data_IF_518920108580
#
_entry.id   IF_518920108580
#
_cell.length_a   1.000
_cell.length_b   1.000
_cell.length_c   1.000
_cell.angle_alpha   90.00
_cell.angle_beta   90.00
_cell.angle_gamma   90.00
#
_symmetry.space_group_name_H-M   'P 1'
#
loop_
_entity.id
_entity.type
_entity.pdbx_description
1 polymer ?
#
# COMPACT_ATOMS: atom_id res chain seq x y z
N UNK A 1 46.80 -18.76 47.84
CA UNK A 1 45.86 -17.83 47.51
C UNK A 1 45.25 -16.93 48.31
N UNK A 2 44.38 -15.81 47.76
CA UNK A 2 43.22 -15.10 48.32
C UNK A 2 42.37 -16.27 49.10
N UNK A 3 42.22 -15.98 50.44
CA UNK A 3 40.40 -16.81 50.41
C UNK A 3 39.36 -16.58 49.90
N UNK A 4 39.13 -15.68 49.15
CA UNK A 4 38.18 -15.05 48.02
C UNK A 4 38.52 -16.01 47.09
N UNK A 5 39.68 -16.17 46.76
CA UNK A 5 39.78 -17.15 45.27
C UNK A 5 39.47 -18.88 45.79
N UNK A 6 40.33 -19.25 47.08
CA UNK A 6 39.83 -20.45 47.27
C UNK A 6 38.33 -20.82 47.61
N UNK A 7 37.41 -19.74 47.94
CA UNK A 7 35.73 -20.02 47.82
C UNK A 7 35.55 -19.99 46.92
N UNK A 8 35.76 -19.21 45.89
CA UNK A 8 35.57 -19.44 44.05
C UNK A 8 35.81 -20.60 43.78
N UNK A 9 36.78 -21.35 43.82
CA UNK A 9 37.58 -22.93 43.24
C UNK A 9 37.01 -23.65 44.03
N UNK A 10 35.76 -23.24 44.94
CA UNK A 10 35.18 -24.32 45.75
C UNK A 10 34.12 -24.40 45.31
N UNK A 11 33.14 -23.04 45.10
CA UNK A 11 31.98 -23.07 44.73
C UNK A 11 32.25 -23.59 42.94
N UNK A 12 32.55 -23.06 42.17
CA UNK A 12 33.18 -23.74 40.62
C UNK A 12 33.09 -24.93 40.58
N UNK A 13 34.02 -25.72 41.90
CA UNK A 13 34.25 -27.57 41.77
C UNK A 13 32.72 -27.92 42.22
N UNK A 14 32.02 -27.08 43.17
CA UNK A 14 30.68 -27.80 43.31
C UNK A 14 29.67 -27.56 42.05
N UNK A 15 29.77 -26.69 40.80
CA UNK A 15 29.38 -26.66 40.06
C UNK A 15 29.25 -27.72 38.98
N UNK A 16 30.60 -28.17 39.30
CA UNK A 16 31.35 -29.34 38.10
C UNK A 16 30.79 -30.69 38.47
N UNK A 17 31.06 -30.64 39.46
CA UNK A 17 30.47 -32.03 40.74
C UNK A 17 28.87 -32.25 39.88
N UNK A 18 28.02 -31.57 40.23
CA UNK A 18 26.09 -31.14 40.13
C UNK A 18 26.23 -31.31 38.86
N UNK A 19 27.12 -31.39 37.59
CA UNK A 19 26.54 -31.48 36.30
C UNK A 19 26.96 -32.46 35.67
N UNK A 20 26.49 -33.64 35.79
CA UNK A 20 26.63 -34.43 34.61
C UNK A 20 26.60 -34.08 33.27
N UNK A 21 27.62 -35.17 32.58
CA UNK A 21 27.78 -34.62 31.39
C UNK A 21 26.64 -35.38 30.43
N UNK A 22 26.55 -37.14 30.71
CA UNK A 22 25.30 -38.02 29.77
C UNK A 22 24.52 -38.28 30.45
N UNK A 23 23.79 -37.20 31.41
CA UNK A 23 22.13 -37.94 32.17
C UNK A 23 21.76 -36.81 32.79
N UNK A 24 20.68 -36.37 32.84
CA UNK A 24 19.66 -35.42 33.18
C UNK A 24 20.04 -35.08 34.59
N UNK A 25 19.97 -33.95 35.02
CA UNK A 25 19.96 -32.98 35.87
C UNK A 25 18.82 -33.61 37.17
N UNK A 26 19.19 -34.49 38.23
CA UNK A 26 17.83 -33.91 38.95
C UNK A 26 17.68 -32.77 39.97
N UNK A 27 16.69 -32.69 40.59
CA UNK A 27 15.99 -31.36 41.46
C UNK A 27 16.98 -31.10 42.45
N UNK A 28 17.78 -32.10 43.26
CA UNK A 28 18.53 -31.90 44.14
C UNK A 28 19.93 -31.19 43.56
N UNK A 29 20.81 -31.88 42.33
CA UNK A 29 21.29 -30.89 41.97
C UNK A 29 21.59 -29.75 41.05
N UNK A 30 20.71 -29.20 40.44
CA UNK A 30 20.24 -28.10 40.04
C UNK A 30 20.10 -26.88 41.03
N UNK A 31 19.30 -26.84 42.39
CA UNK A 31 19.15 -26.44 43.17
C UNK A 31 21.14 -26.01 43.98
N UNK A 32 21.58 -27.35 43.70
CA UNK A 32 23.26 -27.09 44.13
C UNK A 32 23.99 -26.41 43.42
N UNK A 33 23.64 -26.67 42.06
CA UNK A 33 24.14 -25.33 40.87
C UNK A 33 23.67 -23.85 40.86
N UNK A 34 22.56 -23.97 41.02
CA UNK A 34 21.73 -22.55 41.27
C UNK A 34 22.35 -21.61 42.56
N UNK A 35 22.38 -22.53 43.65
CA UNK A 35 23.79 -21.89 44.53
C UNK A 35 24.16 -21.58 44.80
N UNK A 36 25.39 -22.47 44.47
CA UNK A 36 27.27 -22.68 43.71
C UNK A 36 27.35 -21.05 43.05
N UNK A 37 26.42 -21.10 41.60
CA UNK A 37 26.55 -20.07 40.75
C UNK A 37 26.07 -18.36 41.88
N UNK A 38 25.06 -18.58 42.39
CA UNK A 38 24.49 -17.74 42.91
C UNK A 38 25.86 -16.82 43.70
N UNK A 39 26.64 -17.96 44.41
CA UNK A 39 27.33 -17.78 45.32
C UNK A 39 28.72 -16.78 44.32
N UNK A 40 29.36 -17.69 43.27
CA UNK A 40 30.22 -17.24 42.34
C UNK A 40 29.99 -16.11 42.14
N UNK A 41 28.88 -15.74 41.70
CA UNK A 41 28.41 -13.91 41.06
C UNK A 41 28.36 -13.11 42.37
N UNK A 42 28.12 -13.29 43.41
CA UNK A 42 28.46 -12.71 44.68
C UNK A 42 30.18 -12.25 45.21
N UNK A 43 30.91 -13.79 45.28
CA UNK A 43 32.32 -13.43 45.01
C UNK A 43 32.90 -12.80 44.18
N UNK A 44 32.51 -12.55 42.83
CA UNK A 44 33.30 -11.71 41.62
C UNK A 44 32.80 -10.80 41.34
N UNK A 45 32.07 -10.06 42.18
CA UNK A 45 30.89 -8.98 42.10
C UNK A 45 31.72 -8.01 41.74
N UNK A 46 32.57 -7.88 43.07
CA UNK A 46 33.57 -6.51 42.89
C UNK A 46 34.22 -6.24 41.93
N UNK A 47 34.39 -7.39 41.02
CA UNK A 47 35.54 -7.62 39.77
C UNK A 47 34.50 -7.26 38.70
N UNK A 48 33.28 -7.46 38.90
CA UNK A 48 32.45 -6.96 37.91
C UNK A 48 31.93 -5.53 37.98
N UNK A 49 31.76 -5.18 39.07
CA UNK A 49 31.90 -3.53 38.91
C UNK A 49 33.05 -2.59 38.04
N UNK A 50 34.34 -3.41 38.65
CA UNK A 50 35.52 -2.74 37.74
C UNK A 50 35.61 -3.15 36.56
N UNK A 51 35.14 -3.97 35.88
CA UNK A 51 35.52 -3.95 34.19
C UNK A 51 33.89 -3.32 33.81
N UNK A 52 32.65 -3.26 34.40
CA UNK A 52 32.06 -2.25 33.72
C UNK A 52 32.33 -0.72 33.88
N UNK A 53 32.82 -0.48 34.60
CA UNK A 53 33.26 1.09 34.58
C UNK A 53 34.03 1.61 33.39
N UNK A 54 35.14 0.28 33.83
CA UNK A 54 36.59 0.64 32.44
C UNK A 54 35.73 0.20 30.94
N UNK A 55 34.76 -0.12 31.29
CA UNK A 55 34.07 -0.60 29.73
C UNK A 55 33.17 0.51 29.09
N UNK A 56 33.03 1.58 30.07
CA UNK A 56 31.98 2.39 29.84
C UNK A 56 30.46 2.60 30.37
N UNK A 57 30.14 1.34 30.60
CA UNK A 57 28.82 0.60 30.84
C UNK A 57 28.69 0.86 32.00
N UNK A 58 28.56 1.96 32.95
CA UNK A 58 27.78 2.59 34.04
C UNK A 58 26.33 2.31 33.90
N UNK A 59 25.96 3.31 32.63
CA UNK A 59 24.58 3.88 32.61
C UNK A 59 23.56 2.33 31.73
N UNK A 60 24.02 0.90 32.07
CA UNK A 60 23.60 0.18 31.31
C UNK A 60 24.00 -1.44 32.14
N UNK A 61 23.46 -0.96 33.71
CA UNK A 61 24.36 -2.02 34.79
C UNK A 61 23.30 -3.23 34.71
N UNK A 62 22.29 -3.05 34.79
CA UNK A 62 21.51 -3.94 34.42
C UNK A 62 22.03 -5.56 33.31
N UNK A 63 21.90 -4.46 31.97
CA UNK A 63 22.71 -5.53 30.84
C UNK A 63 24.08 -6.15 30.71
N UNK A 64 24.70 -5.29 31.53
CA UNK A 64 26.07 -5.73 31.91
C UNK A 64 26.65 -6.87 32.61
N UNK A 65 25.52 -6.92 33.64
CA UNK A 65 25.69 -7.71 35.07
C UNK A 65 25.11 -8.97 34.46
N UNK A 66 24.19 -9.03 33.53
CA UNK A 66 23.33 -9.94 32.82
C UNK A 66 24.65 -10.82 31.99
N UNK A 67 25.06 -9.63 31.12
CA UNK A 67 25.83 -9.94 30.13
C UNK A 67 27.09 -10.81 31.20
N UNK A 68 27.57 -10.51 32.42
CA UNK A 68 28.55 -10.94 33.02
C UNK A 68 28.52 -12.24 33.69
N UNK A 69 27.01 -12.47 33.90
CA UNK A 69 26.33 -13.54 34.20
C UNK A 69 26.56 -14.84 33.40
N UNK A 70 26.55 -14.83 32.11
CA UNK A 70 26.48 -15.50 30.54
C UNK A 70 27.98 -15.82 30.95
N UNK A 71 28.90 -14.93 30.89
CA UNK A 71 30.06 -14.92 30.70
C UNK A 71 30.93 -15.93 32.17
N UNK A 72 30.60 -15.46 33.14
CA UNK A 72 30.50 -16.57 33.88
C UNK A 72 30.20 -18.23 33.71
N UNK A 73 28.70 -18.05 33.35
CA UNK A 73 28.55 -19.28 33.04
C UNK A 73 29.17 -20.05 32.21
N UNK A 74 29.63 -19.55 30.60
CA UNK A 74 30.34 -19.93 29.81
C UNK A 74 31.81 -20.62 30.48
N UNK A 75 32.48 -19.58 30.82
CA UNK A 75 33.61 -19.88 31.77
C UNK A 75 33.48 -20.98 32.96
N UNK A 76 32.62 -21.69 33.41
CA UNK A 76 32.42 -22.55 33.82
C UNK A 76 32.23 -23.81 33.37
N UNK A 77 31.43 -24.31 32.53
CA UNK A 77 30.97 -25.10 30.60
C UNK A 77 32.29 -25.13 30.58
N UNK A 78 33.54 -24.31 30.22
CA UNK A 78 35.04 -24.40 29.67
C UNK A 78 36.13 -24.35 30.51
N UNK A 79 36.08 -24.70 31.76
CA UNK A 79 36.81 -24.47 32.36
C UNK A 79 37.65 -25.98 32.98
N UNK A 80 39.25 -26.11 33.01
CA UNK A 80 40.04 -26.75 33.16
C UNK A 80 40.70 -26.38 34.23
N UNK A 81 40.83 -26.56 35.27
CA UNK A 81 41.22 -26.36 36.95
C UNK A 81 42.85 -26.74 36.73
N UNK A 82 43.46 -27.83 35.46
CA UNK A 82 45.36 -28.13 35.31
C UNK A 82 45.39 -27.06 35.00
N UNK A 83 44.85 -26.10 34.08
CA UNK A 83 45.44 -25.20 32.86
C UNK A 83 45.60 -24.14 34.15
N UNK A 84 44.29 -23.45 34.71
CA UNK A 84 44.22 -22.16 35.25
C UNK A 84 43.78 -22.30 36.31
N UNK A 85 44.10 -20.98 37.43
CA UNK A 85 43.17 -20.72 37.93
C UNK A 85 41.63 -19.85 37.52
N UNK A 86 40.40 -20.25 38.14
CA UNK A 86 39.46 -19.74 37.47
C UNK A 86 39.32 -17.98 37.51
N UNK A 87 39.86 -17.41 38.41
CA UNK A 87 39.33 -16.20 38.52
C UNK A 87 40.59 -15.62 37.44
N UNK A 88 41.43 -15.86 36.82
CA UNK A 88 42.17 -15.70 35.54
C UNK A 88 41.22 -16.38 34.34
N UNK A 89 40.96 -17.34 34.45
CA UNK A 89 40.06 -17.77 33.26
C UNK A 89 38.73 -16.85 32.91
N UNK A 90 38.31 -16.59 33.83
CA UNK A 90 36.71 -16.14 34.42
C UNK A 90 36.84 -14.23 33.54
N UNK A 91 37.86 -14.06 33.86
CA UNK A 91 38.23 -12.60 33.19
C UNK A 91 38.58 -12.14 31.87
N UNK A 92 38.88 -13.12 31.17
CA UNK A 92 38.62 -13.34 29.65
C UNK A 92 37.29 -13.18 29.17
N UNK A 93 36.48 -14.36 29.84
CA UNK A 93 35.21 -14.18 28.96
C UNK A 93 33.79 -12.68 29.63
N UNK A 94 34.39 -12.80 30.82
CA UNK A 94 33.66 -11.44 31.37
C UNK A 94 34.35 -10.11 30.51
N UNK A 95 35.44 -9.74 30.01
CA UNK A 95 35.89 -8.82 28.85
C UNK A 95 35.24 -9.13 28.18
N UNK A 96 35.03 -10.56 27.20
CA UNK A 96 34.90 -10.68 25.89
C UNK A 96 33.55 -10.67 25.70
N UNK A 97 32.44 -10.92 26.51
CA UNK A 97 30.56 -10.32 26.98
C UNK A 97 31.03 -9.08 27.20
N UNK A 98 31.46 -7.98 27.72
CA UNK A 98 31.37 -6.95 28.16
C UNK A 98 31.94 -6.25 26.61
N UNK A 99 33.00 -6.25 26.17
CA UNK A 99 33.20 -5.87 24.82
C UNK A 99 31.93 -5.97 23.75
N UNK A 100 31.62 -7.20 23.92
CA UNK A 100 30.01 -7.88 22.39
C UNK A 100 29.17 -6.46 23.30
N UNK A 101 28.84 -6.75 24.23
CA UNK A 101 27.80 -5.58 24.86
C UNK A 101 27.98 -4.27 24.00
N UNK A 102 29.43 -3.66 24.44
CA UNK A 102 29.51 -2.29 24.37
C UNK A 102 29.78 -2.34 22.93
N UNK A 103 29.63 -3.34 21.81
CA UNK A 103 29.80 -2.64 20.56
C UNK A 103 28.52 -2.96 20.22
N UNK A 104 26.90 -3.35 20.86
CA UNK A 104 26.07 -3.55 20.49
C UNK A 104 25.02 -1.95 20.95
N UNK A 105 25.49 -1.42 22.28
CA UNK A 105 24.88 -0.24 22.42
C UNK A 105 25.95 0.84 21.63
N UNK A 106 27.30 0.69 21.49
CA UNK A 106 27.74 1.84 21.38
C UNK A 106 28.67 1.68 19.94
N UNK A 107 27.63 1.62 19.06
CA UNK A 107 27.52 0.99 17.50
C UNK A 107 28.65 2.43 17.03
N UNK A 108 29.00 3.44 16.84
CA UNK A 108 30.08 4.09 17.19
C UNK A 108 31.42 4.08 17.28
N UNK A 109 31.37 3.20 18.23
CA UNK A 109 32.82 2.62 19.17
C UNK A 109 33.02 1.35 18.46
N UNK A 110 32.56 0.77 17.54
CA UNK A 110 32.81 -0.28 16.82
C UNK A 110 34.43 0.31 15.78
N UNK A 111 35.47 -1.00 15.70
CA UNK A 111 36.65 -0.28 14.82
C UNK A 111 35.81 0.13 13.33
N UNK A 112 34.90 -0.42 12.42
CA UNK A 112 34.45 -0.06 11.28
C UNK A 112 33.97 1.17 11.57
N UNK A 113 32.73 1.58 12.52
CA UNK A 113 32.65 3.40 12.71
C UNK A 113 33.95 4.38 12.71
N UNK A 114 34.33 4.02 13.55
CA UNK A 114 35.72 4.72 13.69
C UNK A 114 36.66 5.22 12.37
N UNK A 115 36.36 4.06 11.80
CA UNK A 115 36.68 4.41 10.32
C UNK A 115 36.19 5.41 9.35
N UNK A 116 35.08 5.06 9.49
CA UNK A 116 34.08 6.16 8.68
C UNK A 116 33.82 7.25 9.84
N UNK A 117 34.57 8.02 10.69
CA UNK A 117 34.07 8.83 11.78
C UNK A 117 32.27 9.11 11.98
N UNK A 118 31.49 7.77 12.22
CA UNK A 118 30.07 7.63 12.25
C UNK A 118 30.29 7.91 13.52
N UNK A 119 29.41 8.86 13.86
CA UNK A 119 29.05 9.22 15.82
C UNK A 119 27.50 8.75 15.44
N UNK A 120 27.34 7.99 16.77
CA UNK A 120 25.62 7.72 17.25
C UNK A 120 25.21 8.91 17.92
N UNK A 121 24.49 10.22 17.43
CA UNK A 121 23.45 11.20 17.94
C UNK A 121 22.20 11.02 18.03
N UNK A 122 21.71 11.54 19.01
CA UNK A 122 20.48 11.00 19.62
C UNK A 122 19.66 12.08 18.66
N UNK A 123 18.74 11.49 18.61
CA UNK A 123 17.33 12.10 17.66
C UNK A 123 17.11 14.11 18.48
N UNK A 124 16.72 13.63 19.52
CA UNK A 124 16.30 14.85 19.99
C UNK A 124 18.03 16.02 19.97
N UNK A 125 19.17 15.54 19.58
CA UNK A 125 20.04 16.35 19.90
C UNK A 125 20.03 17.03 18.63
N UNK A 126 19.56 16.69 17.31
CA UNK A 126 18.98 16.81 16.05
C UNK A 126 17.83 17.96 16.16
N UNK A 127 17.44 18.07 17.55
CA UNK A 127 15.44 18.63 17.66
C UNK A 127 16.07 19.92 17.78
N UNK A 128 17.19 20.62 18.66
CA UNK A 128 17.11 21.82 18.37
C UNK A 128 17.47 22.80 17.61
N UNK A 129 16.61 23.53 16.99
CA UNK A 129 16.24 24.42 15.95
C UNK A 129 17.49 25.67 16.39
N UNK A 130 18.41 25.87 14.99
CA UNK A 130 19.13 26.85 15.08
C UNK A 130 18.97 28.05 15.85
N UNK A 131 17.69 28.32 16.08
CA UNK A 131 17.25 29.97 17.26
C UNK A 131 17.41 29.07 18.49
N UNK A 132 17.52 27.69 19.00
CA UNK A 132 17.34 27.22 20.18
C UNK A 132 15.96 26.81 20.80
N UNK A 133 15.20 26.72 19.67
CA UNK A 133 13.63 26.13 20.19
C UNK A 133 13.74 24.44 20.20
N UNK A 134 13.61 23.88 20.96
CA UNK A 134 13.72 22.71 20.74
C UNK A 134 12.31 22.35 20.47
N UNK A 135 12.42 21.64 19.50
CA UNK A 135 11.41 20.69 18.39
C UNK A 135 11.15 19.86 19.20
N UNK A 136 9.89 19.22 19.42
CA UNK A 136 9.75 17.94 20.06
C UNK A 136 9.82 17.09 18.63
N UNK A 137 10.30 16.06 19.78
CA UNK A 137 10.63 14.60 18.33
C UNK A 137 9.41 13.92 17.90
N UNK A 138 8.38 14.01 18.12
CA UNK A 138 7.06 13.89 17.57
C UNK A 138 6.82 14.39 16.35
N UNK A 139 7.19 16.00 16.48
CA UNK A 139 6.87 16.67 15.43
C UNK A 139 7.74 16.98 14.34
N UNK A 140 9.23 16.00 14.47
CA UNK A 140 10.23 15.62 13.76
C UNK A 140 9.71 14.53 12.83
N UNK A 141 9.00 13.67 13.47
CA UNK A 141 8.38 12.00 13.00
C UNK A 141 6.93 12.16 11.83
N UNK A 142 6.24 13.27 12.50
CA UNK A 142 5.21 13.19 11.47
C UNK A 142 5.11 14.07 10.58
N UNK A 143 4.45 12.91 9.26
CA UNK A 143 4.68 12.55 8.55
C UNK A 143 3.09 13.22 7.91
N UNK A 144 2.92 14.56 7.50
CA UNK A 144 1.66 15.48 7.65
C UNK A 144 0.81 14.72 6.22
N UNK A 145 1.25 14.01 5.36
CA UNK A 145 1.08 13.31 4.29
C UNK A 145 -0.01 12.27 4.00
N UNK A 146 0.61 11.33 5.77
CA UNK A 146 0.54 10.03 5.70
C UNK A 146 -0.98 9.90 6.52
N UNK A 147 -1.49 10.28 6.87
CA UNK A 147 -3.09 10.20 6.77
C UNK A 147 -3.62 10.04 5.39
N UNK A 148 -3.69 11.18 4.68
CA UNK A 148 -4.01 11.63 2.97
C UNK A 148 -4.01 10.45 2.46
N UNK A 149 -2.74 9.67 2.31
CA UNK A 149 -1.82 8.71 1.78
C UNK A 149 -2.45 7.09 1.91
N UNK A 150 -2.84 7.02 3.13
CA UNK A 150 -3.12 6.18 3.64
C UNK A 150 -5.16 5.74 4.14
N UNK A 151 -5.88 6.91 3.63
CA UNK A 151 -7.21 6.98 3.37
C UNK A 151 -7.13 7.19 1.83
N UNK A 152 -6.21 7.09 0.97
CA UNK A 152 -6.45 7.47 -0.33
C UNK A 152 -6.42 5.34 -0.84
N UNK A 153 -4.76 5.16 -0.24
CA UNK A 153 -5.03 3.66 -0.47
C UNK A 153 -6.39 2.82 0.08
N UNK A 154 -6.72 3.04 1.18
CA UNK A 154 -7.71 2.24 1.81
C UNK A 154 -8.93 2.58 0.60
N UNK A 155 -8.98 3.83 -0.06
CA UNK A 155 -10.44 3.99 -0.80
C UNK A 155 -10.15 3.01 -1.95
N UNK A 156 -9.09 3.18 -2.62
CA UNK A 156 -8.56 2.94 -4.16
C UNK A 156 -8.73 1.24 -3.68
N UNK A 157 -8.42 0.55 -2.58
CA UNK A 157 -8.52 -0.87 -2.05
C UNK A 157 -10.13 -1.32 -2.20
N UNK A 158 -10.59 -0.95 -1.61
CA UNK A 158 -11.88 -0.64 -1.47
C UNK A 158 -12.94 -0.61 -2.85
N UNK A 159 -12.54 0.32 -3.63
CA UNK A 159 -12.95 0.34 -5.06
C UNK A 159 -12.79 -0.93 -5.53
N UNK A 160 -11.21 -1.21 -5.94
CA UNK A 160 -10.84 -2.20 -6.91
C UNK A 160 -11.87 -3.75 -5.96
N UNK A 161 -11.93 -4.06 -5.15
CA UNK A 161 -12.67 -4.92 -4.08
C UNK A 161 -13.92 -4.85 -4.78
N UNK A 162 -14.98 -3.32 -4.54
CA UNK A 162 -16.09 -3.81 -4.97
C UNK A 162 -16.42 -3.52 -6.61
N UNK A 163 -15.35 -3.37 -7.38
CA UNK A 163 -15.57 -3.74 -8.98
C UNK A 163 -15.30 -4.94 -9.22
N UNK A 164 -14.31 -5.54 -8.37
CA UNK A 164 -14.37 -6.85 -8.49
C UNK A 164 -15.80 -7.98 -8.26
N UNK A 165 -16.05 -7.48 -7.37
CA UNK A 165 -17.46 -8.13 -6.80
C UNK A 165 -18.98 -8.03 -7.72
N UNK A 166 -18.56 -6.52 -8.04
CA UNK A 166 -19.60 -6.35 -9.15
C UNK A 166 -19.33 -7.27 -10.99
N UNK A 167 -18.00 -7.48 -11.18
CA UNK A 167 -17.66 -8.34 -12.34
C UNK A 167 -18.03 -9.57 -12.09
N UNK A 168 -18.10 -9.72 -10.96
CA UNK A 168 -18.41 -11.53 -10.33
C UNK A 168 -20.05 -11.46 -10.45
N UNK A 169 -20.75 -10.59 -9.87
CA UNK A 169 -22.23 -10.95 -9.96
C UNK A 169 -22.70 -10.93 -11.71
N UNK A 170 -21.81 -9.91 -12.20
CA UNK A 170 -22.32 -9.76 -13.56
C UNK A 170 -21.77 -11.09 -14.36
N UNK A 171 -20.87 -11.98 -14.47
CA UNK A 171 -20.51 -12.84 -15.05
C UNK A 171 -21.21 -14.27 -14.49
N UNK A 172 -21.89 -14.41 -13.14
CA UNK A 172 -22.71 -14.83 -12.97
C UNK A 172 -24.14 -14.76 -13.15
N UNK A 173 -24.73 -13.46 -13.56
CA UNK A 173 -25.97 -13.10 -14.24
C UNK A 173 -26.15 -14.12 -15.52
N UNK A 174 -24.68 -13.47 -16.07
CA UNK A 174 -24.80 -13.98 -17.58
C UNK A 174 -24.52 -15.82 -17.52
N UNK A 175 -24.42 -16.42 -16.71
CA UNK A 175 -23.75 -17.72 -16.44
C UNK A 175 -25.19 -18.27 -16.51
N UNK A 176 -26.10 -18.12 -15.55
CA UNK A 176 -27.21 -18.05 -15.09
C UNK A 176 -28.06 -18.39 -16.58
N UNK A 177 -27.98 -17.23 -16.91
CA UNK A 177 -29.32 -17.41 -18.66
C UNK A 177 -28.57 -18.19 -19.39
N UNK A 178 -27.29 -18.04 -19.42
CA UNK A 178 -27.04 -18.81 -20.74
C UNK A 178 -26.99 -20.44 -20.11
N UNK A 179 -26.79 -20.56 -18.68
CA UNK A 179 -27.40 -22.08 -18.91
C UNK A 179 -28.78 -22.41 -18.66
N UNK A 180 -29.92 -21.61 -18.79
CA UNK A 180 -31.33 -21.37 -19.02
C UNK A 180 -31.54 -21.72 -20.44
N UNK A 181 -30.44 -20.67 -21.29
CA UNK A 181 -30.61 -20.62 -22.91
C UNK A 181 -30.30 -22.13 -23.46
N UNK A 182 -29.44 -22.62 -22.99
CA UNK A 182 -28.44 -23.85 -23.36
C UNK A 182 -29.58 -25.25 -22.78
N UNK A 183 -30.24 -25.04 -21.76
CA UNK A 183 -31.71 -25.93 -21.42
C UNK A 183 -32.72 -25.96 -22.14
N UNK A 184 -32.57 -24.79 -23.06
CA UNK A 184 -34.16 -24.76 -23.64
C UNK A 184 -34.29 -25.14 -25.11
N UNK A 185 -32.55 -25.11 -25.43
CA UNK A 185 -32.43 -25.16 -27.63
C UNK A 185 -32.61 -26.48 -27.27
N UNK A 186 -33.53 -26.79 -28.50
CA UNK A 186 -33.60 -27.92 -28.92
C UNK A 186 -32.49 -28.44 -29.92
N UNK A 187 -32.40 -29.76 -29.40
CA UNK A 187 -30.95 -30.68 -30.11
C UNK A 187 -31.71 -31.00 -31.50
N UNK A 188 -31.08 -30.64 -32.54
CA UNK A 188 -31.23 -30.96 -33.72
C UNK A 188 -31.40 -32.60 -33.86
N UNK A 189 -32.07 -33.45 -33.88
CA UNK A 189 -32.51 -34.70 -34.38
C UNK A 189 -31.60 -35.20 -35.72
N UNK A 190 -30.22 -35.44 -35.07
CA UNK A 190 -29.03 -36.56 -35.91
C UNK A 190 -28.52 -37.32 -35.32
N UNK A 191 -28.39 -38.73 -35.63
CA UNK A 191 -28.07 -40.01 -35.60
C UNK A 191 -26.43 -40.12 -34.67
N UNK A 192 -27.24 -40.64 -33.64
CA UNK A 192 -26.58 -42.37 -33.02
C UNK A 192 -27.30 -42.67 -32.14
N UNK A 193 -27.56 -43.74 -31.66
CA UNK A 193 -28.40 -44.84 -31.33
C UNK A 193 -29.00 -44.79 -29.63
N UNK A 194 -29.92 -45.06 -29.21
CA UNK A 194 -30.66 -44.45 -27.90
C UNK A 194 -30.00 -45.29 -26.86
N UNK A 195 -29.58 -44.26 -26.03
CA UNK A 195 -29.57 -44.74 -24.77
C UNK A 195 -30.91 -44.61 -23.67
N UNK A 196 -31.99 -45.27 -23.79
CA UNK A 196 -32.77 -44.79 -22.48
C UNK A 196 -32.50 -44.54 -20.86
N UNK A 197 -33.12 -43.19 -20.70
CA UNK A 197 -33.78 -43.42 -19.32
C UNK A 197 -32.70 -42.56 -18.68
N UNK A 198 -33.28 -41.27 -18.21
CA UNK A 198 -32.49 -40.55 -16.53
C UNK A 198 -33.03 -39.31 -16.72
N UNK A 199 -34.30 -39.03 -16.03
CA UNK A 199 -34.93 -38.55 -14.81
C UNK A 199 -35.51 -36.59 -15.76
N UNK A 200 -36.46 -36.24 -14.90
CA UNK A 200 -37.21 -34.65 -15.27
C UNK A 200 -35.68 -33.54 -15.18
N UNK A 201 -34.66 -34.48 -15.03
CA UNK A 201 -33.35 -32.86 -15.18
C UNK A 201 -32.70 -33.40 -16.23
N UNK A 202 -33.44 -32.31 -17.00
CA UNK A 202 -32.69 -31.93 -18.19
C UNK A 202 -30.55 -31.85 -17.88
N UNK A 203 -29.95 -32.63 -18.01
CA UNK A 203 -28.45 -32.17 -17.82
C UNK A 203 -28.11 -31.57 -19.03
N UNK A 204 -26.96 -30.52 -18.56
CA UNK A 204 -26.62 -29.58 -19.36
C UNK A 204 -25.39 -30.21 -20.47
N UNK A 205 -25.46 -30.04 -21.53
CA UNK A 205 -23.52 -31.26 -22.05
C UNK A 205 -22.66 -30.22 -21.39
N UNK A 206 -21.61 -31.01 -21.26
CA UNK A 206 -20.29 -30.61 -20.71
C UNK A 206 -19.19 -29.76 -21.23
N UNK A 207 -19.51 -30.18 -22.69
CA UNK A 207 -18.12 -29.56 -24.00
C UNK A 207 -19.51 -28.31 -24.08
N UNK A 208 -20.65 -28.14 -24.13
CA UNK A 208 -21.60 -26.71 -24.22
C UNK A 208 -21.43 -25.68 -23.21
N UNK A 209 -20.98 -26.31 -21.78
CA UNK A 209 -21.06 -25.87 -20.95
C UNK A 209 -19.20 -24.66 -20.81
N UNK A 210 -18.12 -25.83 -20.71
CA UNK A 210 -17.17 -25.30 -21.00
C UNK A 210 -16.94 -24.51 -22.14
N UNK A 211 -17.60 -23.94 -23.58
CA UNK A 211 -17.78 -23.34 -24.72
C UNK A 211 -18.15 -21.96 -24.11
N UNK A 212 -19.18 -22.00 -22.92
CA UNK A 212 -19.90 -20.77 -22.52
C UNK A 212 -19.01 -20.55 -21.50
N UNK A 213 -18.27 -21.16 -20.60
CA UNK A 213 -17.33 -20.18 -19.47
C UNK A 213 -16.29 -19.86 -20.35
N UNK A 214 -15.57 -20.28 -21.23
CA UNK A 214 -14.60 -19.93 -22.25
C UNK A 214 -14.63 -18.59 -22.97
N UNK A 215 -16.14 -18.09 -22.55
CA UNK A 215 -16.61 -17.09 -23.80
C UNK A 215 -17.25 -16.09 -22.42
N UNK A 216 -17.63 -16.56 -21.54
CA UNK A 216 -17.25 -15.59 -20.36
C UNK A 216 -16.26 -14.88 -19.60
N UNK A 217 -15.49 -16.01 -19.79
CA UNK A 217 -14.11 -15.81 -19.07
C UNK A 217 -13.48 -14.23 -20.24
N UNK A 218 -13.27 -14.52 -21.63
CA UNK A 218 -13.51 -13.40 -22.56
C UNK A 218 -13.97 -12.02 -22.83
N UNK A 219 -15.49 -12.75 -22.53
CA UNK A 219 -16.44 -11.29 -21.85
C UNK A 219 -15.78 -10.90 -20.75
N UNK A 220 -15.48 -11.02 -19.63
CA UNK A 220 -14.99 -10.88 -18.71
C UNK A 220 -13.49 -9.55 -18.55
N UNK A 221 -12.76 -10.60 -19.00
CA UNK A 221 -11.69 -9.69 -19.34
C UNK A 221 -11.86 -8.43 -20.13
N UNK A 222 -12.80 -8.36 -21.78
CA UNK A 222 -12.40 -7.46 -22.48
C UNK A 222 -13.34 -6.08 -21.54
N UNK A 223 -14.35 -6.85 -20.36
CA UNK A 223 -15.08 -5.58 -19.43
C UNK A 223 -14.39 -4.97 -18.75
N UNK A 224 -13.19 -5.88 -18.03
CA UNK A 224 -12.22 -5.35 -17.13
C UNK A 224 -11.16 -4.61 -17.42
N UNK A 225 -10.61 -4.69 -18.31
CA UNK A 225 -9.59 -3.67 -19.31
C UNK A 225 -10.49 -3.08 -20.14
N UNK A 226 -11.23 -2.52 -20.50
CA UNK A 226 -12.43 -1.53 -20.94
C UNK A 226 -13.16 -0.48 -19.90
N UNK A 227 -13.11 -1.18 -19.33
CA UNK A 227 -14.47 -0.16 -18.28
C UNK A 227 -13.15 0.06 -16.71
N UNK A 228 -12.62 -0.48 -16.76
CA UNK A 228 -12.00 -0.23 -15.53
C UNK A 228 -11.04 0.24 -15.64
N UNK A 229 -9.57 -0.40 -16.62
CA UNK A 229 -8.27 0.03 -16.22
C UNK A 229 -8.39 0.86 -17.83
N UNK A 230 -9.30 1.25 -18.37
CA UNK A 230 -9.44 2.54 -19.42
C UNK A 230 -8.36 1.92 -20.66
N UNK A 231 -8.20 0.64 -20.97
CA UNK A 231 -7.35 0.03 -21.96
C UNK A 231 -7.88 0.93 -23.48
N UNK A 232 -7.34 1.37 -24.70
CA UNK A 232 -8.28 1.18 -25.52
C UNK A 232 -8.70 0.57 -26.26
N UNK A 233 -9.56 0.39 -27.38
CA UNK A 233 -10.14 -0.91 -28.52
C UNK A 233 -9.31 -0.84 -29.03
N UNK A 234 -8.05 -0.44 -29.49
CA UNK A 234 -6.77 -0.79 -30.52
C UNK A 234 -6.35 -2.28 -29.50
N UNK A 235 -5.67 -1.86 -27.94
CA UNK A 235 -4.91 -2.54 -27.44
C UNK A 235 -5.64 -3.82 -27.38
N UNK A 236 -6.91 -3.96 -26.84
CA UNK A 236 -7.91 -4.86 -26.47
C UNK A 236 -8.36 -5.66 -28.04
N UNK A 237 -8.49 -4.95 -29.14
CA UNK A 237 -8.34 -5.73 -30.19
C UNK A 237 -7.22 -6.67 -30.83
N UNK A 238 -6.15 -5.69 -30.60
CA UNK A 238 -4.67 -6.62 -30.79
C UNK A 238 -4.66 -7.90 -29.94
N UNK A 239 -5.02 -7.95 -28.85
CA UNK A 239 -4.39 -8.81 -27.63
C UNK A 239 -5.68 -10.05 -27.97
N UNK A 240 -6.82 -9.76 -27.78
CA UNK A 240 -8.39 -10.56 -27.69
C UNK A 240 -8.33 -10.89 -29.25
N UNK A 241 -8.12 -10.49 -30.37
CA UNK A 241 -8.06 -10.36 -31.58
C UNK A 241 -9.62 -10.84 -32.25
N UNK A 242 -10.48 -9.96 -31.58
CA UNK A 242 -11.99 -9.23 -31.88
C UNK A 242 -12.15 -8.18 -32.24
N UNK A 243 -12.88 -8.44 -33.00
CA UNK A 243 -13.30 -6.69 -34.11
C UNK A 243 -13.28 -5.69 -33.16
N UNK A 244 -13.15 -4.47 -33.52
CA UNK A 244 -13.06 -3.20 -32.66
C UNK A 244 -14.85 -2.90 -32.05
N UNK A 245 -15.90 -3.09 -33.05
CA UNK A 245 -16.85 -3.28 -33.28
C UNK A 245 -17.49 -4.17 -32.11
N UNK A 246 -17.26 -5.30 -32.16
CA UNK A 246 -17.50 -6.43 -30.99
C UNK A 246 -17.62 -6.14 -29.61
N UNK A 247 -15.86 -5.65 -29.60
CA UNK A 247 -15.64 -5.22 -27.97
C UNK A 247 -16.59 -4.00 -28.03
N UNK A 248 -16.64 -3.18 -28.99
CA UNK A 248 -17.58 -1.71 -28.07
C UNK A 248 -18.92 -2.33 -27.81
N UNK A 249 -20.06 -3.64 -28.61
CA UNK A 249 -21.17 -3.73 -28.33
C UNK A 249 -21.27 -4.65 -27.29
N UNK A 250 -19.70 -5.72 -26.27
CA UNK A 250 -19.54 -6.16 -25.39
C UNK A 250 -20.01 -5.51 -24.41
N UNK A 251 -18.55 -4.47 -24.51
CA UNK A 251 -18.99 -2.99 -23.57
C UNK A 251 -19.83 -2.55 -23.41
N UNK A 252 -20.60 -1.93 -24.11
CA UNK A 252 -21.93 -1.24 -23.95
C UNK A 252 -22.86 -2.06 -23.39
N UNK A 253 -22.94 -3.42 -23.60
CA UNK A 253 -24.35 -4.57 -23.42
C UNK A 253 -23.74 -4.77 -21.51
N UNK A 254 -22.65 -4.71 -21.41
CA UNK A 254 -21.74 -5.14 -19.80
C UNK A 254 -22.35 -3.97 -19.04
N UNK A 255 -22.02 -2.60 -19.54
CA UNK A 255 -21.69 -1.71 -18.94
C UNK A 255 -23.65 -1.02 -18.01
N UNK A 256 -24.30 -1.66 -19.53
CA UNK A 256 -25.88 -1.85 -19.00
C UNK A 256 -26.65 -2.26 -18.11
N UNK A 257 -26.06 -3.96 -18.15
CA UNK A 257 -26.48 -4.84 -17.12
C UNK A 257 -25.49 -4.52 -15.56
N UNK A 258 -24.30 -4.28 -15.56
CA UNK A 258 -23.70 -3.87 -14.27
C UNK A 258 -24.28 -2.49 -13.69
N UNK A 259 -24.79 -1.64 -14.19
CA UNK A 259 -25.98 -0.61 -13.64
C UNK A 259 -26.81 -1.12 -12.97
N UNK A 260 -27.59 -2.30 -13.81
CA UNK A 260 -29.03 -3.07 -12.91
C UNK A 260 -28.54 -3.56 -12.31
N UNK A 261 -27.31 -4.59 -12.15
CA UNK A 261 -26.96 -4.78 -10.73
C UNK A 261 -26.84 -4.01 -9.80
N UNK A 262 -25.71 -2.99 -10.10
CA UNK A 262 -25.66 -1.89 -9.10
C UNK A 262 -26.92 -1.48 -8.28
N UNK A 263 -28.12 -0.95 -9.13
CA UNK A 263 -29.46 -1.09 -8.63
C UNK A 263 -30.55 -1.54 -7.53
N UNK A 264 -29.71 -2.87 -7.97
CA UNK A 264 -30.58 -4.11 -8.00
C UNK A 264 -29.92 -4.57 -6.35
N UNK A 265 -29.21 -4.65 -6.35
CA UNK A 265 -27.93 -5.60 -5.19
C UNK A 265 -27.52 -4.66 -4.35
N UNK A 266 -28.03 -4.81 -2.75
CA UNK A 266 -28.10 -3.77 -1.68
C UNK A 266 -26.86 -3.17 -1.23
N UNK A 267 -25.88 -4.69 -1.35
CA UNK A 267 -24.26 -4.04 -1.46
C UNK A 267 -23.40 -3.10 -2.02
N UNK A 268 -24.78 -2.78 -3.19
CA UNK A 268 -23.82 -1.60 -4.28
C UNK A 268 -24.59 -0.72 -3.91
N UNK A 269 -25.44 -0.57 -3.23
CA UNK A 269 -26.02 0.99 -3.16
C UNK A 269 -25.33 2.34 -2.83
N UNK A 270 -24.10 1.89 -2.49
CA UNK A 270 -23.17 3.32 -1.77
C UNK A 270 -22.86 3.53 -3.53
N UNK A 271 -22.69 2.66 -4.31
CA UNK A 271 -22.11 3.21 -5.76
C UNK A 271 -23.18 3.46 -6.73
N UNK A 272 -24.13 2.91 -6.32
CA UNK A 272 -25.59 3.44 -7.06
C UNK A 272 -25.95 5.32 -6.82
N UNK A 273 -25.19 5.42 -5.47
CA UNK A 273 -25.99 6.55 -5.29
C UNK A 273 -25.08 7.25 -5.68
N UNK A 274 -23.06 6.95 -5.61
CA UNK A 274 -22.44 7.90 -6.29
C UNK A 274 -22.48 8.03 -8.01
N UNK A 275 -22.89 7.09 -8.98
CA UNK A 275 -23.10 6.85 -9.81
C UNK A 275 -24.65 7.77 -10.22
N UNK A 276 -25.14 8.48 -9.25
CA UNK A 276 -26.61 8.94 -9.81
C UNK A 276 -25.87 10.35 -9.68
N UNK A 277 -24.63 10.59 -8.95
CA UNK A 277 -24.60 12.28 -8.50
C UNK A 277 -23.73 12.95 -9.29
N UNK A 278 -22.85 11.60 -9.72
CA UNK A 278 -21.91 11.67 -10.68
C UNK A 278 -22.45 12.05 -12.48
N UNK A 279 -23.53 11.61 -12.64
CA UNK A 279 -24.12 11.54 -13.93
C UNK A 279 -25.12 13.01 -14.08
N UNK A 280 -24.63 13.87 -15.02
CA UNK A 280 -25.37 15.28 -14.94
C UNK A 280 -26.74 14.62 -15.60
N UNK A 281 -27.54 15.40 -15.17
CA UNK A 281 -29.35 15.27 -15.63
C UNK A 281 -29.16 14.38 -17.01
N UNK A 282 -30.17 13.61 -17.50
CA UNK A 282 -30.48 13.25 -19.08
C UNK A 282 -30.76 14.65 -19.82
N UNK A 283 -30.17 15.05 -20.36
CA UNK A 283 -30.71 16.55 -21.62
C UNK A 283 -31.96 15.82 -22.23
N UNK A 284 -32.98 16.99 -21.83
CA UNK A 284 -33.84 16.40 -22.40
C UNK A 284 -34.43 16.38 -23.66
N UNK A 285 -34.73 15.20 -24.32
CA UNK A 285 -34.85 14.55 -25.92
C UNK A 285 -35.08 16.11 -26.64
N UNK A 286 -34.59 16.94 -27.49
CA UNK A 286 -35.19 18.09 -28.16
C UNK A 286 -36.10 17.43 -29.05
N UNK A 287 -37.68 17.93 -28.77
CA UNK A 287 -38.45 17.70 -29.26
C UNK A 287 -38.78 17.71 -30.66
N UNK A 288 -38.90 17.25 -31.63
CA UNK A 288 -38.42 17.85 -33.40
C UNK A 288 -39.35 19.13 -33.51
N UNK A 289 -39.93 20.06 -32.77
CA UNK A 289 -40.27 21.38 -33.03
C UNK A 289 -39.19 22.81 -32.96
N UNK A 290 -37.46 21.76 -32.75
CA UNK A 290 -36.94 23.41 -32.67
C UNK A 290 -36.13 22.62 -34.32
N UNK A 291 -36.34 21.57 -35.06
CA UNK A 291 -35.26 21.40 -36.11
C UNK A 291 -35.95 22.72 -37.39
N UNK A 292 -36.77 23.57 -37.01
CA UNK A 292 -37.74 24.30 -38.52
C UNK A 292 -37.20 25.36 -38.34
N UNK A 293 -36.13 26.01 -37.71
CA UNK A 293 -35.78 27.61 -37.67
C UNK A 293 -34.45 27.89 -38.53
N UNK A 294 -34.95 28.08 -39.67
CA UNK A 294 -34.25 28.53 -41.05
C UNK A 294 -33.31 29.93 -40.40
N UNK A 295 -32.31 29.34 -40.22
CA UNK A 295 -30.87 30.65 -39.54
C UNK A 295 -31.03 31.42 -40.82
N UNK A 296 -31.11 32.53 -40.57
CA UNK A 296 -31.54 33.84 -41.05
C UNK A 296 -30.27 34.34 -41.27
N UNK A 297 -29.51 34.53 -42.55
CA UNK A 297 -28.02 35.37 -42.98
C UNK A 297 -27.96 37.07 -42.66
N UNK A 298 -29.17 37.11 -42.15
CA UNK A 298 -28.72 38.75 -41.73
C UNK A 298 -28.99 39.38 -40.64
N UNK A 299 -27.98 40.26 -39.99
CA UNK A 299 -27.67 39.93 -38.55
C UNK A 299 -28.62 40.60 -37.55
N UNK A 300 -29.01 39.99 -36.53
CA UNK A 300 -30.21 40.30 -35.63
C UNK A 300 -30.53 42.06 -35.29
N UNK A 301 -31.20 42.61 -35.79
CA UNK A 301 -31.19 44.12 -35.58
C UNK A 301 -31.81 44.39 -34.42
N UNK A 302 -32.01 43.29 -33.19
CA UNK A 302 -32.40 43.88 -31.98
C UNK A 302 -30.81 43.87 -30.94
N UNK A 303 -29.95 43.63 -31.77
CA UNK A 303 -28.36 43.52 -30.60
C UNK A 303 -27.93 44.34 -30.40
N UNK A 304 -27.67 44.74 -29.22
CA UNK A 304 -27.38 46.14 -28.51
C UNK A 304 -26.17 46.92 -29.51
N UNK A 305 -25.43 46.27 -30.27
CA UNK A 305 -24.23 46.62 -30.84
C UNK A 305 -24.99 47.13 -32.60
N UNK A 306 -25.93 47.03 -32.94
CA UNK A 306 -26.74 47.59 -33.63
C UNK A 306 -27.78 48.73 -33.42
N UNK A 307 -27.95 48.94 -32.38
CA UNK A 307 -28.82 49.95 -32.01
C UNK A 307 -27.83 51.35 -31.89
N UNK A 308 -26.52 51.50 -31.92
CA UNK A 308 -25.78 52.86 -31.98
C UNK A 308 -24.93 53.38 -33.37
N UNK A 309 -25.88 52.70 -34.90
CA UNK A 309 -25.58 53.28 -35.61
C UNK A 309 -26.84 53.88 -36.22
N UNK A 310 -27.27 54.94 -36.57
CA UNK A 310 -28.03 55.78 -37.03
C UNK A 310 -27.63 56.39 -38.55
N UNK A 311 -28.39 55.79 -39.50
CA UNK A 311 -28.30 56.29 -40.87
C UNK A 311 -29.21 57.41 -41.20
N UNK A 312 -29.20 58.99 -41.22
CA UNK A 312 -30.13 59.79 -41.78
C UNK A 312 -29.77 59.64 -43.55
N UNK A 313 -30.98 59.65 -44.14
CA UNK A 313 -30.52 59.76 -45.47
C UNK A 313 -30.61 61.17 -45.78
N UNK A 314 -29.72 62.21 -46.05
CA UNK A 314 -29.44 63.37 -46.47
C UNK A 314 -29.89 63.20 -48.20
N UNK A 315 -31.40 63.86 -48.00
CA UNK A 315 -32.35 64.16 -49.08
C UNK A 315 -31.52 65.26 -50.09
N UNK A 316 -31.31 65.24 -51.35
CA UNK A 316 -30.30 65.79 -52.42
C UNK A 316 -31.62 66.76 -52.59
N UNK A 317 -31.41 68.00 -52.03
CA UNK A 317 -31.52 68.87 -52.48
C UNK A 317 -30.98 69.92 -53.67
N UNK A 318 -31.23 69.57 -55.05
CA UNK A 318 -30.49 70.46 -55.83
C UNK A 318 -30.43 72.45 -55.39
N UNK A 319 -29.66 73.04 -55.99
CA UNK A 319 -29.21 73.63 -56.39
C UNK A 319 -27.49 74.39 -56.48
N UNK A 320 -27.36 74.21 -57.69
CA UNK A 320 -26.32 75.36 -58.63
C UNK A 320 -25.44 76.14 -58.19
N UNK A 321 -24.00 75.84 -58.69
CA UNK A 321 -22.86 76.78 -59.31
C UNK A 321 -21.84 77.86 -58.40
N UNK A 322 -20.71 77.14 -58.80
CA UNK A 322 -19.32 77.80 -59.05
C UNK A 322 -18.10 77.05 -57.75
N UNK A 323 -16.91 76.46 -58.46
CA UNK A 323 -15.81 76.76 -58.11
C UNK A 323 -15.34 78.00 -58.27
N UNK A 324 -14.47 78.29 -56.78
CA UNK A 324 -13.26 77.41 -57.17
C UNK A 324 -12.56 77.41 -55.78
N UNK A 325 -11.12 77.17 -55.95
CA UNK A 325 -9.69 77.46 -54.94
C UNK A 325 -10.21 76.44 -53.22
N UNK A 326 -8.85 75.31 -53.24
CA UNK A 326 -8.99 75.13 -51.93
C UNK A 326 -8.40 76.24 -50.89
N UNK A 327 -8.61 76.10 -49.67
CA UNK A 327 -7.19 76.05 -48.87
C UNK A 327 -7.43 74.83 -47.30
N UNK A 328 -6.77 74.40 -47.07
CA UNK A 328 -5.65 73.61 -46.12
C UNK A 328 -6.73 73.88 -44.53
N UNK A 329 -7.47 73.08 -43.71
CA UNK A 329 -6.97 73.60 -42.38
C UNK A 329 -7.07 72.17 -41.71
N UNK A 330 -6.20 72.34 -40.70
CA UNK A 330 -5.57 71.22 -39.68
C UNK A 330 -6.75 70.81 -38.54
N UNK A 331 -6.69 69.79 -38.10
CA UNK A 331 -6.67 69.83 -36.40
C UNK A 331 -8.13 69.87 -35.92
N UNK A 332 -8.68 69.00 -34.29
CA UNK A 332 -7.92 68.75 -33.58
C UNK A 332 -9.23 67.46 -32.86
N UNK A 333 -8.37 66.81 -31.96
CA UNK A 333 -8.80 65.62 -31.51
C UNK A 333 -9.77 66.19 -30.54
N UNK A 334 -10.85 65.11 -29.67
CA UNK A 334 -10.86 64.39 -28.61
C UNK A 334 -11.11 62.89 -28.66
#
# INVERSE_FOLDING_TARGET
>A
MSKTTIALEAAVATVLENTPKDAPQTNRQRVYVDRAFAQILKLIAPRIRHFVRQYGLTAHWEDAEQCCAIAVHRAIESYDPTKAQFTTFVNWQIRGELQSLRFRLMTDQRPSAKKVEATTISLSALATSPDGDEISPEAMIEDEDALGRTEAGASDYLAEGAVSDLIDAYVDQLRKVGVEALRRRPRAKGADAPVRRSGPFKTVDPVEMEKLEAKLQRDREIVERRIFETATLDEISNDTGVTKERIRQITKRATKALVEIATEQPRFAVMAEDARRAMPPARPRRSAAVAAAKVSLLPDPSALHNRLAHVEAIEAERRSYITPALPVMQLVMH
#
